data_IF_823525001143
#
_entry.id   IF_823525001143
#
_cell.length_a   1.000
_cell.length_b   1.000
_cell.length_c   1.000
_cell.angle_alpha   90.00
_cell.angle_beta   90.00
_cell.angle_gamma   90.00
#
_symmetry.space_group_name_H-M   'P 1'
#
loop_
_entity.id
_entity.type
_entity.pdbx_description
1 polymer ?
#
# COMPACT_ATOMS: atom_id res chain seq x y z
N UNK A 1 -4.50 -4.31 -12.41
CA UNK A 1 -4.52 -3.22 -11.07
C UNK A 1 -4.73 -1.64 -11.50
N UNK A 2 -4.90 -1.45 -12.14
CA UNK A 2 -5.13 -0.06 -12.82
C UNK A 2 -5.68 0.85 -12.03
N UNK A 3 -6.58 0.88 -10.81
CA UNK A 3 -6.91 1.56 -9.65
C UNK A 3 -5.58 1.83 -8.91
N UNK A 4 -4.76 0.86 -8.06
CA UNK A 4 -3.67 0.80 -7.32
C UNK A 4 -3.15 1.79 -7.56
N UNK A 5 -2.27 1.46 -9.09
CA UNK A 5 -1.30 1.76 -9.61
C UNK A 5 -1.50 3.23 -9.72
N UNK A 6 -2.62 3.65 -10.04
CA UNK A 6 -2.98 5.14 -10.26
C UNK A 6 -3.32 5.92 -8.19
N UNK A 7 -3.46 5.62 -7.57
CA UNK A 7 -4.07 5.77 -6.10
C UNK A 7 -2.23 5.71 -5.38
N UNK A 8 -1.51 5.16 -6.08
CA UNK A 8 0.23 5.49 -5.22
C UNK A 8 0.51 6.46 -5.13
N UNK A 9 0.75 7.50 -6.41
CA UNK A 9 1.17 8.67 -6.23
C UNK A 9 0.88 9.23 -5.32
N UNK A 10 -0.54 9.11 -5.07
CA UNK A 10 -1.23 10.22 -4.34
C UNK A 10 -0.73 9.65 -2.44
N UNK A 11 -0.58 8.74 -2.83
CA UNK A 11 -0.09 8.21 -1.42
C UNK A 11 1.11 8.70 -0.70
N UNK A 12 1.84 8.09 -1.98
CA UNK A 12 3.70 8.82 -1.68
C UNK A 12 3.94 10.18 -1.84
N UNK A 13 3.10 10.94 -2.24
CA UNK A 13 2.89 12.18 -1.81
C UNK A 13 2.45 12.89 -0.86
N UNK A 14 1.23 12.23 -0.47
CA UNK A 14 0.17 12.24 0.98
C UNK A 14 1.14 11.83 1.90
N UNK A 15 1.79 11.24 1.85
CA UNK A 15 2.62 10.08 3.35
C UNK A 15 4.12 11.14 3.32
N UNK A 16 4.84 11.40 2.08
CA UNK A 16 5.42 12.52 2.32
C UNK A 16 5.39 13.95 2.91
N UNK A 17 4.39 14.81 2.65
CA UNK A 17 3.67 15.89 3.42
C UNK A 17 3.62 15.73 4.09
N UNK A 18 2.96 14.80 4.75
CA UNK A 18 2.68 14.02 6.39
C UNK A 18 3.66 13.73 7.22
N UNK A 19 5.39 13.12 6.51
CA UNK A 19 5.91 13.14 7.28
C UNK A 19 7.00 14.33 7.45
N UNK A 20 7.05 15.65 6.32
CA UNK A 20 7.81 16.57 6.66
C UNK A 20 6.91 17.40 7.79
N UNK A 21 5.85 18.01 7.54
CA UNK A 21 4.78 18.29 8.66
C UNK A 21 4.94 17.98 9.96
N UNK A 22 5.18 16.63 10.22
CA UNK A 22 6.02 16.25 11.67
C UNK A 22 7.22 16.19 11.87
N UNK A 23 8.47 16.94 10.66
CA UNK A 23 9.45 17.36 11.10
C UNK A 23 9.64 18.79 12.28
N UNK A 24 8.21 19.20 12.47
CA UNK A 24 8.24 20.33 12.65
C UNK A 24 7.70 20.19 14.37
N UNK A 25 7.32 18.92 14.49
CA UNK A 25 6.42 18.39 15.66
C UNK A 25 5.18 17.84 15.48
N UNK A 26 4.62 16.68 16.01
CA UNK A 26 3.92 16.31 16.07
C UNK A 26 2.00 16.91 16.02
N UNK A 27 2.28 17.88 16.87
CA UNK A 27 0.98 18.82 16.96
C UNK A 27 1.65 19.90 16.03
N UNK A 28 2.73 19.98 15.83
CA UNK A 28 2.79 21.67 14.53
C UNK A 28 1.71 21.91 13.83
N UNK A 29 1.34 21.16 13.25
CA UNK A 29 0.31 21.10 11.91
C UNK A 29 -1.52 21.88 13.05
N UNK A 30 -1.19 21.76 14.41
CA UNK A 30 -2.58 22.67 15.16
C UNK A 30 -2.30 23.90 15.49
N UNK A 31 -1.23 24.81 14.64
CA UNK A 31 -1.37 26.11 14.51
C UNK A 31 -1.25 26.15 13.60
N UNK A 32 -2.65 26.48 13.30
CA UNK A 32 -3.29 27.17 11.95
C UNK A 32 -2.32 28.19 11.12
N UNK A 33 -1.75 28.15 10.02
CA UNK A 33 -1.49 29.36 8.79
C UNK A 33 0.30 29.27 9.43
N UNK A 34 0.58 28.22 10.00
CA UNK A 34 1.84 27.58 9.65
C UNK A 34 2.38 26.97 8.90
N UNK A 35 3.64 26.38 8.06
CA UNK A 35 4.07 25.63 7.52
C UNK A 35 4.19 23.70 7.33
N UNK A 36 4.10 23.69 8.88
CA UNK A 36 3.46 22.24 9.41
C UNK A 36 2.05 21.82 8.81
N UNK A 37 1.37 23.15 9.21
CA UNK A 37 -0.19 23.02 9.39
C UNK A 37 -0.70 22.68 7.30
N UNK A 38 0.10 23.39 6.46
CA UNK A 38 0.13 23.67 5.26
C UNK A 38 0.42 22.44 4.71
N UNK A 39 1.86 22.04 4.99
CA UNK A 39 1.85 20.31 4.99
C UNK A 39 0.71 19.30 5.25
N UNK A 40 0.70 19.15 6.35
CA UNK A 40 -0.30 18.41 6.88
C UNK A 40 -1.69 18.45 6.23
N UNK A 41 -2.23 20.06 5.24
CA UNK A 41 -3.25 19.64 4.88
C UNK A 41 -3.11 19.64 3.29
N UNK A 42 -2.11 19.64 2.95
CA UNK A 42 -1.80 18.80 1.65
C UNK A 42 -1.43 17.41 1.60
N UNK A 43 -0.82 16.94 2.39
CA UNK A 43 -1.04 15.24 2.48
C UNK A 43 -2.41 14.96 3.27
N UNK A 44 -2.51 14.74 4.37
CA UNK A 44 -3.20 14.38 5.42
C UNK A 44 -4.87 14.71 4.52
N UNK A 45 -4.95 15.92 4.37
CA UNK A 45 -6.36 16.32 4.23
C UNK A 45 -7.05 16.90 2.68
N UNK A 46 -5.68 16.64 1.85
CA UNK A 46 -6.08 16.82 0.27
C UNK A 46 -5.29 15.40 -0.31
N UNK A 47 -4.09 14.72 0.07
CA UNK A 47 -3.89 13.79 -0.99
C UNK A 47 -3.96 12.62 -0.51
N UNK A 48 -4.12 12.17 0.83
CA UNK A 48 -5.07 11.13 1.70
C UNK A 48 -6.21 10.94 1.36
N UNK A 49 -7.19 12.25 1.29
CA UNK A 49 -8.41 12.34 0.87
C UNK A 49 -8.84 11.45 -0.11
N UNK A 50 -7.93 11.97 -1.40
CA UNK A 50 -8.41 11.50 -2.35
C UNK A 50 -8.11 9.49 -3.05
N UNK A 51 -7.16 9.57 -2.22
CA UNK A 51 -6.70 8.04 -2.32
C UNK A 51 -7.90 6.84 -2.36
N UNK A 52 -9.06 6.92 -1.90
CA UNK A 52 -10.07 5.60 -2.12
C UNK A 52 -11.12 6.63 -3.11
N UNK A 53 -11.36 7.35 -3.69
CA UNK A 53 -11.87 8.28 -4.76
C UNK A 53 -11.15 7.59 -6.26
N UNK A 54 -9.46 7.98 -5.75
CA UNK A 54 -8.89 7.81 -7.14
C UNK A 54 -8.86 5.93 -7.35
N UNK A 55 -8.99 5.66 -6.16
CA UNK A 55 -8.71 4.19 -6.56
C UNK A 55 -10.31 3.63 -6.97
N UNK A 56 -11.23 3.99 -6.40
CA UNK A 56 -12.68 3.53 -6.95
C UNK A 56 -13.20 4.17 -8.47
N UNK A 57 -12.32 5.46 -8.26
CA UNK A 57 -12.44 6.00 -9.92
C UNK A 57 -11.72 4.83 -10.95
N UNK A 58 -10.61 4.78 -10.99
CA UNK A 58 -9.84 3.94 -11.81
C UNK A 58 -10.40 2.52 -12.14
N UNK A 59 -10.59 1.91 -10.92
CA UNK A 59 -11.59 0.45 -11.48
C UNK A 59 -12.84 0.91 -12.15
N UNK A 60 -13.47 2.25 -11.52
CA UNK A 60 -14.69 2.34 -12.83
C UNK A 60 -14.48 2.32 -13.93
N UNK A 61 -13.13 3.12 -14.67
CA UNK A 61 -12.71 3.09 -15.22
C UNK A 61 -12.18 2.04 -16.30
N UNK A 62 -11.36 1.02 -15.38
CA UNK A 62 -11.44 -0.06 -16.32
C UNK A 62 -12.31 -0.88 -16.98
N UNK A 63 -13.56 -0.63 -16.48
CA UNK A 63 -14.50 -1.37 -16.77
C UNK A 63 -15.32 -0.78 -17.86
N UNK A 64 -15.84 1.10 -17.12
CA UNK A 64 -16.65 1.51 -18.40
C UNK A 64 -16.06 3.15 -19.42
N UNK A 65 -14.53 2.95 -19.27
CA UNK A 65 -13.61 4.10 -19.86
C UNK A 65 -13.99 4.98 -18.86
N UNK A 66 -13.58 6.09 -19.69
CA UNK A 66 -13.47 7.86 -19.04
C UNK A 66 -14.97 8.21 -18.28
N UNK A 67 -16.41 7.47 -18.68
CA UNK A 67 -17.46 8.10 -18.48
C UNK A 67 -17.61 7.47 -16.80
N UNK A 68 -16.66 6.46 -16.65
CA UNK A 68 -16.78 5.58 -15.34
C UNK A 68 -16.30 6.51 -13.85
N UNK A 69 -15.51 7.36 -14.34
CA UNK A 69 -14.32 8.40 -13.62
C UNK A 69 -15.37 8.85 -12.36
N UNK A 70 -15.97 9.41 -13.04
CA UNK A 70 -17.10 10.36 -11.79
C UNK A 70 -17.44 9.74 -10.84
N UNK A 71 -18.55 8.58 -11.21
CA UNK A 71 -19.41 7.93 -10.27
C UNK A 71 -18.42 7.13 -9.41
N UNK A 72 -17.29 6.46 -10.16
CA UNK A 72 -15.99 5.57 -8.88
C UNK A 72 -15.81 6.56 -8.23
N UNK A 73 -15.66 8.07 -8.29
CA UNK A 73 -14.70 9.00 -7.48
C UNK A 73 -15.66 9.28 -6.39
N UNK A 74 -16.75 9.48 -7.01
CA UNK A 74 -18.14 10.45 -6.21
C UNK A 74 -18.39 9.27 -5.16
N UNK A 75 -18.67 7.63 -5.08
CA UNK A 75 -18.94 6.51 -4.63
C UNK A 75 -18.08 6.17 -4.01
N UNK A 76 -16.43 6.80 -4.47
CA UNK A 76 -15.40 6.10 -3.63
C UNK A 76 -15.09 7.60 -2.44
N UNK A 77 -15.51 8.86 -2.52
CA UNK A 77 -15.92 9.61 -1.03
C UNK A 77 -16.73 9.29 -0.71
N UNK A 78 -18.00 9.00 -0.87
CA UNK A 78 -19.03 8.92 -0.33
C UNK A 78 -18.44 7.43 0.78
N UNK A 79 -17.85 6.56 0.22
CA UNK A 79 -17.56 5.09 0.99
C UNK A 79 -16.44 6.47 2.02
N UNK A 80 -15.62 6.86 2.00
CA UNK A 80 -14.45 6.93 3.11
C UNK A 80 -15.49 8.32 4.09
N UNK A 81 -16.56 8.70 3.12
CA UNK A 81 -17.32 9.44 4.37
C UNK A 81 -18.36 9.19 5.10
N UNK A 82 -19.08 8.19 5.03
CA UNK A 82 -20.15 7.21 5.50
C UNK A 82 -19.70 5.73 6.41
N UNK A 83 -18.11 6.03 6.57
CA UNK A 83 -17.59 4.98 7.63
C UNK A 83 -17.20 3.35 6.80
N UNK A 84 -17.49 3.49 5.31
CA UNK A 84 -17.38 2.03 4.66
C UNK A 84 -16.23 1.91 4.23
N UNK A 85 -14.97 3.19 4.34
CA UNK A 85 -13.47 3.48 4.25
C UNK A 85 -13.07 2.61 3.14
N UNK A 86 -11.84 1.71 3.30
CA UNK A 86 -11.13 1.21 1.95
C UNK A 86 -11.71 0.67 0.96
N UNK A 87 -12.84 -0.78 1.88
CA UNK A 87 -13.62 -1.70 1.27
C UNK A 87 -14.73 -0.90 0.32
N UNK A 88 -15.31 -0.26 1.17
CA UNK A 88 -16.61 0.46 0.87
C UNK A 88 -16.18 1.23 -0.82
N UNK A 89 -14.66 1.48 -0.96
CA UNK A 89 -14.52 2.04 -1.96
C UNK A 89 -14.09 1.57 -3.30
N UNK A 90 -13.84 0.38 -2.63
CA UNK A 90 -13.56 -1.15 -3.67
C UNK A 90 -15.07 -1.41 -4.50
N UNK A 91 -15.71 -1.37 -3.48
CA UNK A 91 -17.23 -1.53 -4.10
C UNK A 91 -17.73 -0.65 -4.93
N UNK A 92 -17.57 0.71 -4.50
CA UNK A 92 -18.12 1.41 -4.89
C UNK A 92 -17.53 2.17 -6.81
N UNK A 93 -16.35 1.49 -6.58
CA UNK A 93 -15.59 1.48 -7.81
C UNK A 93 -16.20 0.15 -9.11
N UNK A 94 -16.01 -0.61 -8.69
CA UNK A 94 -16.56 -1.91 -9.35
C UNK A 94 -18.14 -1.65 -9.38
N UNK A 95 -19.11 -0.79 -8.82
CA UNK A 95 -20.26 -0.84 -9.01
C UNK A 95 -20.71 0.16 -9.88
N UNK A 96 -19.59 1.82 -9.88
CA UNK A 96 -19.64 2.57 -10.58
C UNK A 96 -19.46 2.12 -12.00
N UNK A 97 -18.84 1.31 -12.24
CA UNK A 97 -18.01 0.42 -13.59
C UNK A 97 -18.84 -0.14 -14.59
N UNK A 98 -19.38 -1.42 -13.72
CA UNK A 98 -20.91 -2.28 -14.04
C UNK A 98 -21.77 -1.23 -14.48
N UNK A 99 -22.50 -0.41 -13.84
CA UNK A 99 -23.80 0.36 -13.62
C UNK A 99 -23.52 1.49 -15.02
N UNK A 100 -22.44 2.04 -15.21
CA UNK A 100 -21.92 3.11 -16.28
C UNK A 100 -22.01 2.36 -17.55
N UNK A 101 -21.22 1.28 -17.51
CA UNK A 101 -21.41 0.36 -18.56
C UNK A 101 -22.83 -0.12 -19.37
N UNK A 102 -23.55 -0.65 -18.06
CA UNK A 102 -24.98 -1.10 -18.19
C UNK A 102 -25.75 0.01 -18.85
N UNK A 103 -25.60 1.24 -18.50
CA UNK A 103 -26.67 2.71 -18.69
C UNK A 103 -26.04 3.20 -20.31
N UNK A 104 -24.91 2.83 -20.45
CA UNK A 104 -24.12 3.22 -21.73
C UNK A 104 -24.38 2.19 -23.05
N UNK A 105 -25.43 1.15 -22.31
CA UNK A 105 -25.67 -0.12 -23.15
C UNK A 105 -26.99 -0.20 -23.71
N UNK A 106 -27.35 0.53 -22.70
CA UNK A 106 -29.32 0.84 -22.59
C UNK A 106 -29.65 1.90 -22.71
N UNK A 107 -29.13 2.94 -22.63
CA UNK A 107 -29.56 4.27 -23.44
C UNK A 107 -29.13 4.80 -24.93
N UNK A 108 -29.69 4.71 -25.33
CA UNK A 108 -29.86 5.12 -27.00
C UNK A 108 -30.33 5.98 -27.26
N UNK A 109 -29.44 7.00 -27.62
CA UNK A 109 -29.51 8.70 -28.11
C UNK A 109 -29.61 8.70 -29.84
N UNK A 110 -30.96 9.70 -30.28
CA UNK A 110 -30.46 10.11 -31.78
C UNK A 110 -28.81 10.60 -31.80
N UNK A 111 -28.38 10.36 -32.82
CA UNK A 111 -26.90 10.73 -33.59
C UNK A 111 -26.17 12.49 -33.02
N UNK A 112 -27.71 13.41 -33.30
CA UNK A 112 -27.64 14.81 -32.77
C UNK A 112 -27.07 14.81 -31.26
N UNK A 113 -27.28 13.84 -30.44
CA UNK A 113 -27.48 13.64 -28.97
C UNK A 113 -26.19 13.04 -28.56
N UNK A 114 -25.26 12.09 -29.66
CA UNK A 114 -24.54 11.19 -28.83
C UNK A 114 -23.24 12.11 -28.04
N UNK A 115 -23.32 13.05 -28.21
CA UNK A 115 -22.04 13.71 -27.67
C UNK A 115 -22.40 13.81 -26.36
N UNK A 116 -23.90 13.99 -25.81
CA UNK A 116 -24.75 14.06 -24.70
C UNK A 116 -24.37 13.10 -23.21
N UNK A 117 -23.78 11.72 -24.14
CA UNK A 117 -23.77 10.43 -23.14
C UNK A 117 -22.64 10.49 -22.38
N UNK A 118 -21.91 10.68 -22.74
CA UNK A 118 -20.01 10.32 -21.75
C UNK A 118 -20.09 11.72 -21.34
N UNK A 119 -20.64 12.55 -21.47
CA UNK A 119 -20.17 14.08 -20.62
C UNK A 119 -21.57 14.42 -20.17
N UNK A 120 -22.41 14.02 -19.84
CA UNK A 120 -24.08 14.64 -18.82
C UNK A 120 -24.56 13.23 -18.56
N UNK A 121 -25.32 12.26 -19.19
CA UNK A 121 -25.89 11.29 -19.36
C UNK A 121 -25.85 10.99 -17.98
N UNK A 122 -24.30 9.72 -18.55
CA UNK A 122 -23.76 8.50 -17.98
C UNK A 122 -23.27 9.12 -16.38
N UNK A 123 -22.20 10.07 -16.52
CA UNK A 123 -21.71 10.34 -15.15
C UNK A 123 -22.72 10.82 -14.12
N UNK A 124 -23.73 11.70 -14.67
CA UNK A 124 -24.56 12.39 -13.57
C UNK A 124 -26.00 10.90 -13.33
N UNK A 125 -26.56 10.20 -14.25
CA UNK A 125 -27.41 8.77 -13.29
C UNK A 125 -26.62 7.68 -13.02
N UNK A 126 -25.19 7.74 -13.53
CA UNK A 126 -24.38 6.48 -13.16
C UNK A 126 -24.23 7.29 -11.15
N UNK A 127 -23.60 8.00 -11.12
CA UNK A 127 -23.10 9.00 -10.01
C UNK A 127 -24.29 8.96 -8.73
N UNK A 128 -25.56 9.55 -9.71
CA UNK A 128 -26.82 9.20 -8.46
C UNK A 128 -27.20 7.98 -8.28
N UNK A 129 -27.07 6.79 -8.93
CA UNK A 129 -27.98 5.24 -8.38
C UNK A 129 -26.51 4.95 -7.84
N UNK A 130 -25.55 5.06 -8.43
CA UNK A 130 -24.39 4.65 -7.23
C UNK A 130 -24.54 5.51 -6.05
N UNK A 131 -24.22 6.83 -5.64
CA UNK A 131 -24.44 7.87 -4.24
C UNK A 131 -25.49 7.05 -3.84
N UNK A 132 -26.69 6.66 -4.14
CA UNK A 132 -28.05 6.51 -3.53
C UNK A 132 -27.82 4.83 -3.17
N UNK A 133 -27.05 3.84 -3.74
CA UNK A 133 -26.98 2.18 -3.35
C UNK A 133 -25.77 2.74 -2.32
N UNK A 134 -24.63 3.24 -2.33
CA UNK A 134 -24.46 3.68 -1.03
C UNK A 134 -24.46 4.11 -0.26
N UNK A 135 -25.52 5.26 -0.21
CA UNK A 135 -25.69 5.56 1.35
C UNK A 135 -26.83 4.64 2.23
N UNK A 136 -28.06 4.02 1.04
CA UNK A 136 -29.23 3.31 1.72
C UNK A 136 -28.94 1.90 1.71
N UNK A 137 -28.47 1.40 0.98
CA UNK A 137 -28.16 -0.66 0.89
C UNK A 137 -26.81 -0.81 0.81
N UNK A 138 -25.93 -0.20 0.42
CA UNK A 138 -24.26 -0.85 1.00
C UNK A 138 -23.45 -0.44 1.57
N UNK A 139 -23.46 1.00 1.90
CA UNK A 139 -22.70 1.77 2.84
C UNK A 139 -22.69 1.09 4.27
N UNK A 140 -24.16 1.27 5.07
CA UNK A 140 -24.22 0.47 6.16
C UNK A 140 -23.80 -0.73 6.65
N UNK A 141 -23.70 -1.62 6.02
CA UNK A 141 -23.45 -2.87 5.93
C UNK A 141 -21.85 -3.21 6.05
N UNK A 142 -21.14 -2.41 4.97
CA UNK A 142 -19.91 -2.55 4.67
C UNK A 142 -19.27 -1.67 6.19
N UNK A 143 -19.23 -0.70 6.76
CA UNK A 143 -19.51 0.14 7.68
C UNK A 143 -19.23 -0.88 8.67
N UNK A 144 -20.62 -1.76 9.03
CA UNK A 144 -20.43 -2.45 10.36
C UNK A 144 -19.18 -3.67 10.20
N UNK A 145 -19.13 -4.26 8.45
CA UNK A 145 -17.91 -5.04 8.35
C UNK A 145 -16.56 -4.44 8.82
N UNK A 146 -16.60 -3.12 8.44
CA UNK A 146 -15.22 -2.20 8.87
C UNK A 146 -14.99 -1.93 10.08
N UNK A 147 -16.37 -1.51 10.97
CA UNK A 147 -16.08 -2.31 12.30
C UNK A 147 -15.70 -2.89 13.26
N UNK A 148 -16.06 -4.06 12.55
CA UNK A 148 -15.63 -5.22 13.15
C UNK A 148 -14.39 -5.63 12.47
N UNK A 149 -14.05 -5.23 11.29
CA UNK A 149 -12.42 -5.62 11.05
C UNK A 149 -11.33 -4.91 12.32
N UNK A 150 -11.58 -4.01 12.40
CA UNK A 150 -10.87 -2.87 13.06
C UNK A 150 -11.11 -3.54 14.70
N UNK A 151 -12.27 -3.37 14.77
CA UNK A 151 -12.18 -4.39 16.32
C UNK A 151 -11.74 -5.44 16.52
N UNK A 152 -11.61 -6.38 16.00
CA UNK A 152 -10.71 -7.49 15.40
C UNK A 152 -8.91 -7.59 15.73
N UNK A 153 -8.96 -6.47 14.51
CA UNK A 153 -7.76 -6.07 14.44
C UNK A 153 -6.40 -5.55 16.07
N UNK A 154 -7.79 -4.55 16.08
CA UNK A 154 -7.33 -3.91 17.87
C UNK A 154 -6.83 -4.89 18.70
N UNK A 155 -8.09 -5.51 18.83
CA UNK A 155 -8.36 -7.06 19.71
C UNK A 155 -7.36 -8.01 19.50
N UNK A 156 -6.36 -8.10 18.13
CA UNK A 156 -5.51 -9.52 18.51
C UNK A 156 -5.01 -9.60 19.34
N UNK A 157 -4.73 -10.88 20.08
CA UNK A 157 -3.70 -11.32 20.79
C UNK A 157 -2.23 -11.72 20.07
N UNK A 158 -1.54 -12.08 20.36
CA UNK A 158 0.25 -11.82 19.81
C UNK A 158 0.35 -13.19 18.98
N UNK A 159 -0.29 -14.05 19.32
CA UNK A 159 -0.18 -14.60 17.99
C UNK A 159 -0.89 -14.46 16.88
N UNK A 160 -2.15 -14.33 16.81
CA UNK A 160 -2.75 -13.85 15.62
C UNK A 160 -2.09 -12.58 14.71
N UNK A 161 -1.19 -11.10 16.05
CA UNK A 161 -0.17 -10.45 15.69
C UNK A 161 0.48 -10.99 14.51
N UNK A 162 1.41 -11.71 14.96
CA UNK A 162 2.51 -12.74 14.53
C UNK A 162 2.03 -13.26 13.34
N UNK A 163 1.11 -13.96 13.10
CA UNK A 163 0.13 -14.50 11.62
C UNK A 163 -0.02 -13.59 10.81
N UNK A 164 -0.46 -12.52 10.97
CA UNK A 164 -0.88 -11.83 10.01
C UNK A 164 0.12 -11.05 9.47
N UNK A 165 1.47 -10.85 10.38
CA UNK A 165 2.30 -10.22 10.21
C UNK A 165 3.64 -11.09 8.85
N UNK A 166 3.54 -12.16 9.34
CA UNK A 166 3.85 -13.17 8.53
C UNK A 166 3.52 -13.91 6.99
N UNK A 167 2.30 -13.19 6.95
CA UNK A 167 1.35 -13.11 5.75
C UNK A 167 1.55 -12.39 5.11
N UNK A 168 1.72 -10.87 5.52
CA UNK A 168 2.25 -9.64 5.10
C UNK A 168 3.41 -8.95 4.52
N UNK A 169 4.53 -10.00 5.16
CA UNK A 169 5.62 -9.65 4.93
C UNK A 169 6.32 -10.51 3.83
N UNK A 170 5.51 -12.07 4.02
CA UNK A 170 5.71 -13.00 2.64
C UNK A 170 5.32 -12.28 1.68
N UNK A 171 4.06 -12.06 1.57
CA UNK A 171 3.13 -11.50 0.35
C UNK A 171 3.84 -9.86 -0.20
N UNK A 172 4.20 -9.21 0.63
CA UNK A 172 5.93 -8.32 0.27
C UNK A 172 6.20 -8.30 -0.61
N UNK A 173 7.61 -9.71 -0.22
CA UNK A 173 8.41 -9.87 -1.26
C UNK A 173 8.36 -11.48 -2.27
N UNK A 174 7.38 -11.70 -2.27
CA UNK A 174 6.47 -12.59 -3.31
C UNK A 174 6.76 -12.00 -4.88
N UNK A 175 6.76 -10.81 -5.27
CA UNK A 175 6.57 -10.98 -6.37
C UNK A 175 7.47 -9.03 -6.37
N UNK A 176 7.75 -8.39 -5.47
CA UNK A 176 8.69 -7.66 -5.57
C UNK A 176 8.01 -6.18 -6.52
N UNK A 177 6.91 -6.02 -5.83
CA UNK A 177 6.30 -5.09 -6.66
C UNK A 177 5.19 -5.16 -7.79
N UNK A 178 4.76 -6.82 -7.68
CA UNK A 178 3.97 -7.13 -8.42
C UNK A 178 2.26 -7.13 -7.71
N UNK A 179 1.25 -7.98 -8.38
CA UNK A 179 0.33 -8.01 -7.65
C UNK A 179 -0.35 -8.21 -6.46
N UNK A 180 1.12 -8.99 -5.91
CA UNK A 180 0.79 -10.06 -4.59
C UNK A 180 1.00 -9.02 -3.52
N UNK A 181 2.26 -8.48 -3.85
CA UNK A 181 3.04 -7.23 -2.94
C UNK A 181 2.07 -5.56 -3.02
N UNK A 182 1.41 -5.77 -4.42
CA UNK A 182 0.81 -4.20 -4.13
C UNK A 182 -0.71 -4.70 -3.54
N UNK A 183 -1.34 -6.26 -3.50
CA UNK A 183 -2.46 -6.19 -2.55
C UNK A 183 -2.55 -6.14 -0.93
N UNK A 184 -0.92 -6.56 -0.37
CA UNK A 184 -0.62 -6.36 1.07
C UNK A 184 -0.32 -4.77 1.37
N UNK A 185 -0.06 -4.26 0.51
CA UNK A 185 0.64 -3.14 0.17
C UNK A 185 -0.59 -1.95 0.38
N UNK A 186 -2.10 -2.03 -0.37
CA UNK A 186 -3.12 -1.75 -0.39
C UNK A 186 -3.97 -2.22 1.07
N UNK A 187 -3.91 -2.91 1.39
CA UNK A 187 -4.35 -3.48 2.47
C UNK A 187 -4.12 -2.71 3.56
N UNK A 188 -3.01 -2.53 3.80
CA UNK A 188 -1.94 -1.65 4.85
C UNK A 188 -1.77 0.04 4.74
N UNK A 189 -2.31 0.17 3.74
CA UNK A 189 -2.21 1.85 3.18
C UNK A 189 -4.21 2.06 3.52
N UNK A 190 -4.99 1.31 2.99
CA UNK A 190 -6.10 1.06 3.37
C UNK A 190 -6.34 1.22 4.82
N UNK A 191 -5.95 0.15 5.27
CA UNK A 191 -5.86 0.64 7.49
C UNK A 191 -5.68 1.77 7.90
N UNK A 192 -4.56 2.80 6.76
CA UNK A 192 -4.44 4.45 7.76
C UNK A 192 -5.50 5.18 7.96
N UNK A 193 -6.86 5.30 7.14
CA UNK A 193 -7.77 5.86 7.34
C UNK A 193 -8.73 5.32 8.11
N UNK A 194 -9.21 4.62 8.79
CA UNK A 194 -9.44 3.82 10.01
C UNK A 194 -7.76 3.82 11.61
N UNK A 195 -7.21 4.74 10.80
CA UNK A 195 -6.18 4.59 12.24
C UNK A 195 -4.96 3.04 13.10
N UNK A 196 -5.41 2.48 11.87
CA UNK A 196 -5.11 0.93 12.57
C UNK A 196 -3.34 0.93 11.40
N UNK A 197 -2.26 1.45 12.35
CA UNK A 197 -1.00 1.56 11.92
C UNK A 197 -0.08 0.08 12.15
N UNK A 198 -0.32 -0.96 12.29
CA UNK A 198 0.36 -2.13 12.70
C UNK A 198 0.73 -2.73 11.34
N UNK A 199 -0.17 -3.09 10.83
CA UNK A 199 -0.32 -3.61 9.64
C UNK A 199 0.92 -3.24 7.90
N UNK A 200 0.76 -1.99 8.53
CA UNK A 200 1.42 -0.87 7.44
C UNK A 200 2.74 -0.86 8.08
N UNK A 201 3.17 -0.76 9.07
CA UNK A 201 4.59 -0.92 9.48
C UNK A 201 5.64 -2.15 9.27
N UNK A 202 4.46 -3.37 9.47
CA UNK A 202 5.06 -5.04 8.98
C UNK A 202 5.07 -4.71 7.89
N UNK A 203 4.40 -4.48 6.90
CA UNK A 203 4.34 -4.31 5.47
C UNK A 203 5.47 -3.15 4.95
N UNK A 204 5.97 -1.86 5.41
CA UNK A 204 6.80 -1.02 5.33
C UNK A 204 8.02 -1.87 5.28
N UNK A 205 8.26 -2.59 6.56
CA UNK A 205 9.50 -3.11 7.39
C UNK A 205 9.86 -4.74 6.57
N UNK A 206 9.05 -5.27 6.18
CA UNK A 206 9.01 -6.63 5.57
C UNK A 206 10.00 -6.19 3.43
N UNK A 207 9.07 -5.31 2.91
CA UNK A 207 9.14 -4.84 2.04
C UNK A 207 10.74 -3.77 1.84
N UNK A 208 11.07 -3.54 2.61
CA UNK A 208 12.34 -3.46 2.72
C UNK A 208 14.12 -4.55 2.97
N UNK A 209 13.01 -5.90 3.55
CA UNK A 209 14.38 -6.48 3.94
C UNK A 209 14.81 -7.51 2.20
N UNK A 210 13.79 -7.25 1.71
CA UNK A 210 14.82 -8.46 0.07
C UNK A 210 15.76 -7.23 -0.56
N UNK A 211 15.99 -6.22 -1.20
CA UNK A 211 16.72 -5.66 -1.48
C UNK A 211 18.33 -5.49 -0.14
N UNK A 212 17.93 -5.30 1.12
CA UNK A 212 18.83 -5.00 2.27
C UNK A 212 19.39 -6.34 2.30
N UNK A 213 18.77 -7.63 2.32
CA UNK A 213 18.94 -9.00 2.86
C UNK A 213 20.42 -9.56 1.52
N UNK A 214 19.70 -8.89 0.05
CA UNK A 214 20.34 -9.12 -0.79
C UNK A 214 21.84 -8.20 -1.21
N UNK A 215 21.82 -7.04 -0.74
CA UNK A 215 22.87 -6.70 -0.51
C UNK A 215 23.94 -6.76 0.35
N UNK A 216 23.10 -7.24 1.54
CA UNK A 216 24.54 -8.27 2.28
C UNK A 216 24.99 -9.41 1.60
N UNK A 217 24.02 -10.39 1.71
CA UNK A 217 24.34 -11.39 1.14
C UNK A 217 25.40 -11.34 0.11
N UNK A 218 25.16 -10.07 -1.18
CA UNK A 218 26.47 -10.16 -1.74
C UNK A 218 27.66 -9.23 -1.45
N UNK A 219 27.76 -9.05 -0.08
CA UNK A 219 29.05 -8.32 0.36
C UNK A 219 29.72 -10.21 1.58
N UNK A 220 28.79 -10.43 2.28
CA UNK A 220 29.22 -11.97 2.79
C UNK A 220 29.46 -13.19 2.00
N UNK A 221 28.95 -13.30 1.11
CA UNK A 221 28.59 -15.07 0.47
C UNK A 221 29.47 -14.34 -0.54
N UNK A 222 30.14 -13.88 -1.34
CA UNK A 222 30.76 -12.90 -2.69
C UNK A 222 30.98 -14.20 -3.45
N UNK A 223 31.31 -15.52 -3.21
CA UNK A 223 31.56 -16.57 -4.00
C UNK A 223 30.38 -17.28 -4.39
N UNK A 224 29.14 -17.48 -4.07
CA UNK A 224 27.47 -17.54 -4.39
C UNK A 224 27.19 -16.61 -5.24
N UNK A 225 27.92 -15.32 -5.77
CA UNK A 225 26.88 -14.65 -6.61
C UNK A 225 27.70 -13.65 -8.01
N UNK A 226 27.31 -13.59 -9.31
CA UNK A 226 28.09 -13.49 -10.30
C UNK A 226 28.52 -11.75 -10.10
N UNK A 227 29.47 -11.84 -10.57
CA UNK A 227 30.15 -10.27 -11.03
C UNK A 227 28.94 -9.34 -11.28
N UNK A 228 27.78 -9.81 -11.68
CA UNK A 228 26.23 -8.72 -12.32
C UNK A 228 25.86 -8.39 -10.84
N UNK A 229 25.24 -9.62 -9.95
CA UNK A 229 24.90 -9.84 -9.20
C UNK A 229 25.35 -9.02 -8.02
N UNK A 230 26.73 -8.89 -8.06
CA UNK A 230 27.47 -7.91 -7.03
C UNK A 230 27.60 -6.41 -7.14
N UNK A 231 27.31 -6.55 -8.53
CA UNK A 231 27.73 -4.92 -8.62
C UNK A 231 26.19 -4.42 -8.80
N UNK A 232 25.14 -5.65 -8.70
CA UNK A 232 23.34 -5.06 -8.26
C UNK A 232 23.63 -4.39 -6.87
N UNK A 233 24.17 -5.45 -6.00
CA UNK A 233 23.94 -5.41 -4.29
C UNK A 233 24.63 -3.81 -4.32
N UNK A 234 24.76 -3.32 -4.65
CA UNK A 234 25.40 -2.01 -4.22
C UNK A 234 24.14 -1.43 -4.47
N UNK A 235 23.40 -0.47 -5.34
CA UNK A 235 22.07 0.04 -5.25
C UNK A 235 21.11 -0.84 -4.60
N UNK A 236 21.32 -1.94 -4.19
CA UNK A 236 20.12 -2.87 -3.63
C UNK A 236 19.50 -2.49 -1.74
N UNK A 237 21.06 -1.93 -1.32
CA UNK A 237 21.17 -1.21 -0.32
C UNK A 237 20.47 -0.10 -0.22
N UNK A 238 20.85 1.31 -0.81
CA UNK A 238 19.51 2.49 -0.82
C UNK A 238 18.04 2.03 -1.37
N UNK A 239 17.86 0.97 -2.61
CA UNK A 239 16.75 0.80 -2.85
C UNK A 239 15.90 0.33 -1.32
N UNK A 240 16.89 -0.52 -0.93
CA UNK A 240 16.15 -1.11 0.53
C UNK A 240 15.79 -0.39 1.51
N UNK A 241 16.91 0.31 2.14
CA UNK A 241 16.63 1.58 3.48
C UNK A 241 15.46 2.54 2.70
N UNK A 242 15.33 2.65 0.97
CA UNK A 242 14.28 3.46 0.56
C UNK A 242 12.83 2.85 0.43
N UNK A 243 12.53 1.76 0.66
CA UNK A 243 11.32 0.85 0.60
C UNK A 243 10.93 0.62 -0.38
N UNK A 244 12.40 0.18 -1.65
CA UNK A 244 12.00 -0.11 -2.99
C UNK A 244 12.33 -1.31 -3.12
N UNK A 245 10.73 -2.42 -3.34
CA UNK A 245 11.34 -4.19 -3.07
C UNK A 245 12.23 -4.01 -4.31
N UNK A 246 11.80 -3.54 -5.02
CA UNK A 246 12.45 -4.04 -6.78
C UNK A 246 13.96 -3.81 -7.20
N UNK A 247 14.38 -3.79 -5.69
CA UNK A 247 15.89 -3.71 -5.65
C UNK A 247 16.67 -5.22 -6.02
N UNK A 248 15.35 -6.32 -5.44
CA UNK A 248 15.36 -7.66 -5.35
C UNK A 248 15.17 -8.21 -7.00
N UNK A 249 14.50 -7.73 -8.10
CA UNK A 249 14.22 -8.24 -9.17
C UNK A 249 15.23 -8.63 -10.11
N UNK A 250 16.57 -8.52 -10.20
CA UNK A 250 18.01 -7.99 -10.86
C UNK A 250 18.01 -9.90 -10.41
N UNK A 251 17.95 -10.35 -8.97
CA UNK A 251 18.54 -11.38 -8.35
C UNK A 251 17.43 -12.61 -8.29
N UNK A 252 16.34 -11.99 -8.40
CA UNK A 252 15.13 -13.02 -8.32
C UNK A 252 15.24 -13.64 -9.97
N UNK A 253 15.27 -12.45 -11.38
CA UNK A 253 15.59 -13.22 -12.36
C UNK A 253 16.40 -14.07 -12.66
N UNK A 254 17.89 -14.01 -11.96
CA UNK A 254 18.87 -14.81 -12.30
C UNK A 254 18.37 -16.18 -11.75
N UNK A 255 17.95 -16.24 -10.92
CA UNK A 255 18.18 -17.45 -9.34
C UNK A 255 16.48 -17.23 -8.96
N UNK A 256 15.46 -17.20 -9.30
CA UNK A 256 13.87 -17.68 -8.70
C UNK A 256 13.97 -18.27 -7.50
N UNK A 257 14.20 -19.72 -7.59
CA UNK A 257 13.86 -20.85 -6.72
C UNK A 257 14.69 -20.60 -5.52
N UNK A 258 15.99 -19.50 -5.83
CA UNK A 258 16.48 -19.69 -4.34
C UNK A 258 16.51 -17.78 -3.96
N UNK A 259 16.00 -17.10 -4.62
CA UNK A 259 16.00 -16.00 -4.14
C UNK A 259 14.71 -15.47 -3.13
N UNK A 260 13.35 -16.12 -4.09
CA UNK A 260 12.27 -15.91 -3.82
C UNK A 260 11.74 -16.56 -2.13
N UNK A 261 12.19 -17.65 -2.48
CA UNK A 261 11.86 -18.27 -0.75
C UNK A 261 12.85 -17.60 0.56
N UNK A 262 13.82 -17.06 0.18
CA UNK A 262 14.73 -16.48 0.88
C UNK A 262 14.27 -15.22 1.42
N UNK A 263 13.86 -14.24 0.21
CA UNK A 263 13.60 -12.85 0.63
C UNK A 263 11.90 -12.94 1.07
N UNK A 264 11.27 -14.07 0.75
CA UNK A 264 9.92 -13.95 1.40
C UNK A 264 10.54 -14.57 2.78
N UNK A 265 11.15 -15.32 3.60
CA UNK A 265 11.48 -15.76 4.28
C UNK A 265 11.78 -14.67 5.89
N UNK A 266 12.54 -13.82 5.35
CA UNK A 266 13.18 -12.73 6.09
C UNK A 266 11.84 -11.64 6.06
N UNK A 267 11.59 -11.12 4.69
CA UNK A 267 10.48 -10.61 5.12
C UNK A 267 9.08 -10.77 5.88
N UNK A 268 8.58 -11.92 6.11
CA UNK A 268 8.11 -12.94 6.68
C UNK A 268 8.20 -12.18 8.46
N UNK A 269 9.60 -13.02 8.58
CA UNK A 269 9.76 -12.59 9.96
C UNK A 269 9.60 -11.27 10.36
N UNK A 270 10.27 -10.41 9.54
CA UNK A 270 10.37 -9.02 9.72
C UNK A 270 8.79 -8.49 9.88
N UNK A 271 7.75 -9.16 9.20
CA UNK A 271 6.57 -8.30 9.43
C UNK A 271 6.02 -9.19 10.81
N UNK A 272 5.99 -10.30 10.76
CA UNK A 272 6.16 -11.16 12.42
C UNK A 272 6.46 -10.30 13.79
N UNK A 273 8.01 -9.64 13.41
CA UNK A 273 8.04 -9.16 14.22
C UNK A 273 8.15 -8.10 14.58
N UNK A 274 7.72 -7.25 13.95
CA UNK A 274 6.90 -5.75 13.77
C UNK A 274 5.85 -6.04 14.10
N UNK A 275 4.86 -6.82 13.93
CA UNK A 275 3.38 -6.86 14.60
C UNK A 275 3.69 -7.93 16.33
N UNK A 276 4.76 -8.65 16.42
CA UNK A 276 4.87 -8.88 17.83
C UNK A 276 5.16 -7.68 18.99
N UNK A 277 6.19 -6.72 17.92
CA UNK A 277 6.67 -5.75 19.17
C UNK A 277 5.44 -4.64 18.72
N UNK A 278 4.07 -4.93 18.60
CA UNK A 278 3.67 -3.79 18.74
C UNK A 278 3.74 -2.25 17.75
N UNK A 279 4.48 -2.61 16.77
CA UNK A 279 5.19 -1.65 16.04
C UNK A 279 3.85 -0.91 14.90
N UNK A 280 3.66 0.46 15.16
CA UNK A 280 2.76 1.34 14.18
C UNK A 280 3.05 2.21 13.40
N UNK A 281 3.24 2.19 12.30
CA UNK A 281 3.57 3.07 11.44
C UNK A 281 2.50 4.05 10.85
N UNK A 282 2.54 5.55 11.02
CA UNK A 282 1.45 6.71 10.03
C UNK A 282 2.05 6.53 8.86
N UNK A 283 2.95 6.90 8.11
CA UNK A 283 3.50 7.05 7.13
C UNK A 283 3.39 5.71 5.78
N UNK A 284 2.33 5.85 4.88
CA UNK A 284 2.53 4.50 4.11
C UNK A 284 4.04 4.34 3.20
N UNK A 285 4.91 5.33 3.42
CA UNK A 285 6.24 5.73 2.57
C UNK A 285 7.07 5.79 2.65
N UNK A 286 8.54 5.88 2.43
CA UNK A 286 9.76 7.11 2.90
C UNK A 286 11.30 6.00 3.93
N UNK A 287 10.84 4.84 4.14
CA UNK A 287 11.83 4.00 4.51
C UNK A 287 12.20 4.25 5.70
N UNK A 288 13.30 4.09 5.75
CA UNK A 288 14.49 4.83 6.66
C UNK A 288 14.25 6.69 6.71
N UNK A 289 13.96 7.04 5.81
CA UNK A 289 13.90 8.49 5.90
C UNK A 289 12.38 9.06 6.88
N UNK A 290 11.74 8.05 7.16
CA UNK A 290 10.49 8.65 8.02
C UNK A 290 10.85 7.93 9.12
N UNK A 291 11.72 7.20 9.69
CA UNK A 291 12.12 7.31 10.95
C UNK A 291 12.70 8.02 11.96
N UNK A 292 13.69 9.13 11.52
CA UNK A 292 13.71 10.22 12.66
C UNK A 292 12.77 10.64 12.76
N UNK A 293 11.84 10.86 12.33
CA UNK A 293 10.26 12.02 12.84
C UNK A 293 9.54 11.33 13.51
N UNK A 294 9.94 12.28 14.74
CA UNK A 294 9.20 11.66 15.95
C UNK A 294 7.64 10.98 15.82
N UNK A 295 7.38 9.71 16.72
CA UNK A 295 5.97 9.40 16.21
C UNK A 295 5.56 9.38 15.24
N UNK A 296 6.07 8.74 14.00
CA UNK A 296 5.63 8.50 12.93
C UNK A 296 5.97 6.95 12.98
N UNK A 297 7.02 6.51 13.68
CA UNK A 297 6.81 5.04 13.87
C UNK A 297 7.00 4.50 15.68
N UNK A 298 5.84 3.65 16.25
CA UNK A 298 6.18 3.61 17.55
C UNK A 298 7.28 2.86 17.82
N UNK A 299 7.57 2.54 18.88
CA UNK A 299 9.16 1.64 19.37
C UNK A 299 10.05 0.80 18.17
N UNK A 300 10.47 2.19 17.99
CA UNK A 300 11.61 2.41 16.60
C UNK A 300 12.17 1.37 16.80
N UNK A 301 12.78 0.91 18.01
CA UNK A 301 14.26 0.08 18.49
C UNK A 301 14.02 -1.31 18.09
N UNK A 302 13.05 -1.73 18.41
CA UNK A 302 12.10 -2.69 17.96
C UNK A 302 11.87 -2.85 16.55
N UNK A 303 11.12 -1.69 15.58
CA UNK A 303 11.17 -1.65 14.40
C UNK A 303 12.75 -1.89 13.31
N UNK A 304 14.03 -1.36 13.98
CA UNK A 304 14.75 -1.50 13.57
C UNK A 304 15.32 -2.46 13.46
N UNK A 305 15.00 -3.72 15.12
CA UNK A 305 15.94 -4.73 15.08
C UNK A 305 15.33 -5.90 14.63
N UNK A 306 13.50 -5.51 13.74
CA UNK A 306 12.41 -6.50 12.88
C UNK A 306 13.42 -6.55 11.68
N UNK A 307 13.77 -4.97 11.14
CA UNK A 307 14.08 -4.82 9.69
C UNK A 307 15.51 -5.91 9.55
N UNK A 308 16.79 -5.34 10.59
CA UNK A 308 17.96 -6.12 10.88
C UNK A 308 17.48 -7.94 10.60
N UNK A 309 16.71 -8.65 11.96
CA UNK A 309 16.83 -9.70 11.81
C UNK A 309 16.49 -10.27 10.63
N UNK A 310 15.42 -9.90 9.97
CA UNK A 310 15.14 -10.10 8.21
C UNK A 310 15.73 -9.95 7.30
N UNK A 311 16.36 -9.11 7.37
CA UNK A 311 17.47 -8.83 6.39
C UNK A 311 19.01 -10.05 6.34
N UNK A 312 19.04 -10.28 8.24
CA UNK A 312 19.88 -11.60 8.28
C UNK A 312 19.36 -12.29 8.37
N UNK A 313 18.19 -12.78 8.22
CA UNK A 313 17.51 -14.17 7.64
C UNK A 313 17.54 -14.47 6.56
N UNK A 314 17.45 -13.36 5.45
CA UNK A 314 17.54 -13.24 3.78
C UNK A 314 18.99 -13.83 3.37
N UNK A 315 19.82 -13.00 4.01
CA UNK A 315 21.23 -13.51 3.60
C UNK A 315 21.58 -14.38 3.81
N UNK A 316 21.31 -15.45 5.26
CA UNK A 316 21.86 -16.22 5.25
C UNK A 316 21.06 -17.59 4.82
N UNK A 317 19.37 -17.33 4.19
CA UNK A 317 18.91 -18.22 3.78
C UNK A 317 19.77 -18.65 2.12
N UNK A 318 20.39 -17.07 1.26
CA UNK A 318 21.05 -17.25 0.38
C UNK A 318 22.23 -18.17 0.08
N UNK A 319 22.64 -17.53 1.81
CA UNK A 319 24.29 -18.58 2.21
C UNK A 319 23.59 -20.11 1.78
N UNK A 320 22.68 -20.50 2.66
CA UNK A 320 22.20 -22.22 2.30
C UNK A 320 21.70 -22.36 0.99
N UNK A 321 20.77 -21.68 0.15
CA UNK A 321 20.07 -22.65 -1.11
C UNK A 321 21.34 -22.16 -1.85
N UNK A 322 21.87 -21.27 -2.17
CA UNK A 322 22.75 -20.62 -3.32
C UNK A 322 23.74 -21.50 -3.40
N UNK A 323 24.26 -21.87 -4.22
CA UNK A 323 25.64 -22.65 -4.67
C UNK A 323 26.73 -22.23 -4.75
N UNK A 324 28.53 -22.26 -4.21
CA UNK A 324 29.07 -21.92 -4.50
C UNK A 324 29.23 -21.68 -6.30
N UNK A 325 29.93 -20.39 -6.47
CA UNK A 325 30.39 -20.72 -7.87
C UNK A 325 31.33 -21.59 -8.44
N UNK A 326 31.68 -22.02 -9.24
CA UNK A 326 32.86 -23.00 -9.51
C UNK A 326 33.49 -21.59 -10.62
N UNK A 327 35.51 -21.49 -9.58
CA UNK A 327 36.11 -20.03 -10.52
C UNK A 327 36.10 -20.87 -11.73
#
# INVERSE_FOLDING_TARGET
MTGVSFMLPFVVAGGLSIALSFVFGINAAEQEGSLAAALMQIGGNSAFALMVPILAGYIAFSIADRPGIAPGMIGGMLASSIGAGFLGGIIAGFLAGYITQWLKKTIKLPENLQGLMPILILPFLASLIVGLLMIYLIGPPVEGIMNGLESWLQGMTDANAVLLGLILGAMMAFDMGGPVNKAAYTFGVGLLGSEIYGPMAAIMAAGMTPPLGLALATVLFKNRFTRQEIEAGKPAWFMGISFITEGAIPFAAADPIRVIPSIMTGSAITGALSMLFGVGLRAPHGGIFVLPIPNVVTNLGFYALAIIAGTIVTAFMLRILKPKLEE
#
